data_IF_248976293211
#
_entry.id   IF_248976293211
#
_cell.length_a   1.000
_cell.length_b   1.000
_cell.length_c   1.000
_cell.angle_alpha   90.00
_cell.angle_beta   90.00
_cell.angle_gamma   90.00
#
_symmetry.space_group_name_H-M   'P 1'
#
loop_
_entity.id
_entity.type
_entity.pdbx_description
1 polymer ?
#
# COMPACT_ATOMS: atom_id res chain seq x y z
N UNK A 1 1.05 4.12 12.50
CA UNK A 1 1.20 2.91 11.76
C UNK A 1 1.59 2.80 10.14
N UNK A 2 1.76 1.97 9.27
CA UNK A 2 2.36 2.09 7.82
C UNK A 2 1.43 1.29 7.19
N UNK A 3 1.10 1.78 5.99
CA UNK A 3 0.37 1.71 5.50
C UNK A 3 1.10 0.83 4.02
N UNK A 4 0.35 -0.56 3.51
CA UNK A 4 1.04 -1.27 1.86
C UNK A 4 0.00 -1.44 0.95
N UNK A 5 0.59 -1.52 0.01
CA UNK A 5 -0.30 -1.92 -1.56
C UNK A 5 -0.14 -3.62 -1.55
N UNK A 6 -1.21 -3.92 -1.78
CA UNK A 6 -0.92 -4.93 -2.49
C UNK A 6 -1.00 -5.38 -3.87
N UNK A 7 0.18 -5.77 -4.25
CA UNK A 7 0.57 -5.64 -5.54
C UNK A 7 0.72 -6.94 -6.36
N UNK A 8 0.61 -7.92 -5.89
CA UNK A 8 0.02 -9.22 -6.30
C UNK A 8 -0.74 -10.05 -5.67
N UNK A 9 -1.90 -11.25 -6.34
CA UNK A 9 -1.78 -12.26 -5.67
C UNK A 9 -1.52 -13.66 -6.22
N UNK A 10 -1.60 -14.57 -5.73
CA UNK A 10 -1.14 -16.22 -6.19
C UNK A 10 -0.69 -17.22 -4.86
N UNK A 11 -1.59 -17.71 -5.53
CA UNK A 11 -1.82 -19.26 -4.91
C UNK A 11 -2.17 -19.02 -3.07
N UNK A 12 -3.02 -18.37 -2.91
CA UNK A 12 -3.77 -17.99 -1.82
C UNK A 12 -3.14 -16.20 -1.30
N UNK A 13 -1.69 -16.19 -1.40
CA UNK A 13 -0.99 -15.62 -0.74
C UNK A 13 -0.94 -13.60 -1.46
N UNK A 14 -0.95 -12.82 -0.63
CA UNK A 14 -0.75 -11.65 -1.33
C UNK A 14 0.56 -11.24 -0.92
N UNK A 15 0.90 -10.05 -2.10
CA UNK A 15 2.40 -9.56 -2.18
C UNK A 15 1.89 -8.12 -1.81
N UNK A 16 2.81 -7.76 -0.60
CA UNK A 16 2.66 -6.35 -0.19
C UNK A 16 4.41 -5.18 -0.67
N UNK A 17 3.99 -4.17 -1.03
CA UNK A 17 5.15 -3.17 -1.07
C UNK A 17 4.23 -1.76 -0.34
N UNK A 18 5.74 -0.63 -0.17
CA UNK A 18 6.00 0.52 0.09
C UNK A 18 6.73 1.19 -0.65
N UNK A 19 7.48 0.69 -1.26
CA UNK A 19 8.30 1.37 -2.19
C UNK A 19 9.49 2.25 -1.43
N UNK A 20 9.56 1.45 -0.18
CA UNK A 20 10.78 1.99 0.61
C UNK A 20 11.45 0.72 1.74
N UNK A 21 10.60 0.36 2.34
CA UNK A 21 11.14 -1.14 3.33
C UNK A 21 10.85 -1.96 2.45
N UNK A 22 9.52 -2.20 1.79
CA UNK A 22 9.32 -3.31 0.59
C UNK A 22 8.84 -2.75 -0.54
N UNK A 23 10.15 -3.19 -1.82
CA UNK A 23 10.24 -2.61 -2.75
C UNK A 23 9.23 -3.51 -3.89
N UNK A 24 8.77 -2.84 -5.32
CA UNK A 24 7.65 -3.66 -6.26
C UNK A 24 8.72 -4.91 -6.48
N UNK A 25 10.04 -4.84 -6.74
CA UNK A 25 10.92 -5.92 -6.96
C UNK A 25 11.10 -6.84 -6.29
N UNK A 26 10.91 -6.82 -4.69
CA UNK A 26 11.10 -7.77 -4.06
C UNK A 26 9.20 -7.87 -2.75
N UNK A 27 8.57 -7.65 -3.21
CA UNK A 27 7.00 -7.55 -2.18
C UNK A 27 7.64 -8.55 -0.80
N UNK A 28 6.70 -8.28 -0.29
CA UNK A 28 6.35 -9.21 0.94
C UNK A 28 5.47 -9.72 0.74
N UNK A 29 5.85 -11.34 1.32
CA UNK A 29 4.69 -12.35 0.89
C UNK A 29 4.10 -11.98 2.02
N UNK A 30 2.17 -12.35 1.94
CA UNK A 30 1.39 -12.11 3.48
C UNK A 30 0.35 -13.12 3.47
N UNK A 31 -0.03 -13.66 4.48
CA UNK A 31 -1.23 -14.33 4.31
C UNK A 31 -2.56 -13.76 4.59
N UNK A 32 -3.70 -13.50 3.64
CA UNK A 32 -4.62 -12.38 3.69
C UNK A 32 -5.07 -12.28 5.14
N UNK A 33 -4.85 -13.18 6.17
CA UNK A 33 -5.82 -13.54 7.07
C UNK A 33 -4.67 -12.26 8.51
N UNK A 34 -3.55 -11.84 8.02
CA UNK A 34 -3.17 -10.89 8.91
C UNK A 34 -3.18 -9.66 8.74
N UNK A 35 -3.99 -9.03 7.55
CA UNK A 35 -4.07 -8.02 7.15
C UNK A 35 -5.12 -7.46 7.81
N UNK A 36 -4.39 -6.07 7.93
CA UNK A 36 -5.86 -5.34 8.26
C UNK A 36 -6.22 -4.18 7.30
N UNK A 37 -7.71 -4.81 6.44
CA UNK A 37 -7.85 -4.00 5.06
C UNK A 37 -8.50 -2.93 5.98
N UNK A 38 -7.89 -1.91 4.91
CA UNK A 38 -8.39 -0.54 4.88
C UNK A 38 -9.90 -0.16 3.95
N UNK A 39 -10.50 -0.86 3.37
CA UNK A 39 -11.71 -0.86 2.67
C UNK A 39 -11.33 0.02 1.62
N UNK A 40 -10.33 0.17 0.96
CA UNK A 40 -9.64 1.61 -0.03
C UNK A 40 -8.99 0.80 -0.89
N UNK A 41 -9.29 0.90 -2.26
CA UNK A 41 -8.92 0.40 -3.68
C UNK A 41 -7.98 1.56 -4.15
N UNK A 42 -6.47 1.42 -4.50
CA UNK A 42 -5.95 2.39 -5.33
C UNK A 42 -5.95 1.64 -6.71
N UNK A 43 -6.01 2.33 -7.61
CA UNK A 43 -5.37 2.29 -9.05
C UNK A 43 -3.97 1.77 -9.22
N UNK A 44 -3.28 0.86 -9.71
CA UNK A 44 -1.58 0.74 -9.57
C UNK A 44 -1.33 1.15 -11.29
N UNK A 45 -2.05 1.25 -12.08
CA UNK A 45 -1.39 1.69 -13.24
C UNK A 45 -0.52 2.78 -13.41
N UNK A 46 0.31 2.58 -14.32
CA UNK A 46 1.68 3.60 -14.11
C UNK A 46 2.29 4.18 -12.61
N UNK A 47 1.99 3.13 -11.54
CA UNK A 47 2.92 2.84 -10.60
C UNK A 47 3.80 1.57 -10.65
N UNK A 48 5.19 2.37 -11.36
CA UNK A 48 5.79 0.99 -12.11
C UNK A 48 7.30 1.40 -11.34
N UNK A 49 7.48 2.42 -10.30
CA UNK A 49 8.22 2.58 -9.80
C UNK A 49 8.55 2.94 -8.02
N UNK A 50 8.94 2.70 -7.31
CA UNK A 50 9.01 2.65 -5.90
C UNK A 50 9.31 4.21 -5.17
N UNK A 51 9.40 4.38 -6.01
CA UNK A 51 9.00 6.85 -5.68
C UNK A 51 7.89 6.91 -5.99
N UNK A 52 6.68 6.54 -7.34
CA UNK A 52 5.53 6.36 -7.41
C UNK A 52 4.44 5.59 -6.28
N UNK A 53 4.97 4.49 -5.57
CA UNK A 53 4.23 4.26 -5.10
C UNK A 53 4.17 4.25 -3.50
N UNK A 54 5.86 5.72 -2.89
CA UNK A 54 6.02 6.33 -2.03
C UNK A 54 4.84 7.09 -2.35
N UNK A 55 4.70 7.87 -3.20
CA UNK A 55 3.80 9.06 -3.21
C UNK A 55 2.18 8.87 -3.03
N UNK A 56 1.98 7.67 -4.16
CA UNK A 56 0.66 6.71 -3.75
C UNK A 56 0.26 7.07 -2.36
N UNK A 57 1.09 6.08 -1.59
CA UNK A 57 0.97 5.78 -0.15
C UNK A 57 1.07 7.12 1.06
N UNK A 58 1.48 8.42 0.37
CA UNK A 58 2.34 9.21 1.42
C UNK A 58 0.59 10.08 1.74
N UNK A 59 -0.07 10.14 1.65
CA UNK A 59 -1.60 10.53 2.05
C UNK A 59 -1.82 9.59 3.12
N UNK A 60 -2.04 8.43 3.04
CA UNK A 60 -1.67 7.53 3.96
C UNK A 60 -1.05 7.17 5.33
N UNK A 61 0.33 7.13 4.87
CA UNK A 61 1.43 7.22 5.91
C UNK A 61 1.18 8.67 6.79
N UNK A 62 1.00 9.67 6.34
CA UNK A 62 1.24 11.22 6.68
C UNK A 62 0.61 11.96 7.08
N UNK A 63 -0.86 11.90 6.94
CA UNK A 63 -2.03 11.79 7.13
C UNK A 63 -2.26 11.82 8.61
N UNK A 64 -2.28 12.60 9.88
CA UNK A 64 -2.85 12.04 10.76
C UNK A 64 -4.66 11.63 10.20
N UNK A 65 -5.13 11.46 11.49
CA UNK A 65 -6.86 11.11 11.21
C UNK A 65 -7.42 12.49 11.31
N UNK A 66 -7.61 13.26 10.51
CA UNK A 66 -8.01 14.74 10.57
C UNK A 66 -9.88 14.35 11.04
N UNK A 67 -10.01 15.16 11.79
CA UNK A 67 -11.46 16.21 11.78
C UNK A 67 -11.06 17.19 10.20
N UNK A 68 -11.84 16.15 9.34
CA UNK A 68 -12.02 16.81 8.06
C UNK A 68 -13.78 17.57 7.87
N UNK A 69 -12.94 18.99 8.45
CA UNK A 69 -13.62 19.89 8.18
C UNK A 69 -13.10 21.05 7.12
N UNK A 70 -13.50 21.35 5.98
CA UNK A 70 -13.01 22.31 5.27
C UNK A 70 -12.55 22.02 3.81
N UNK A 71 -13.31 21.93 2.96
CA UNK A 71 -13.77 23.24 1.74
C UNK A 71 -13.18 22.01 0.75
#
# INVERSE_FOLDING_TARGET
HRFYVVVSQSDGWVYIADGKRRKLEKPKRKNPRHLAKTARQVELSGVDTDQKLRRLLWDYNNTAPENRKGR
#
